data_IF_112001871825
#
_entry.id   IF_112001871825
#
_cell.length_a   1.000
_cell.length_b   1.000
_cell.length_c   1.000
_cell.angle_alpha   90.00
_cell.angle_beta   90.00
_cell.angle_gamma   90.00
#
_symmetry.space_group_name_H-M   'P 1'
#
loop_
_entity.id
_entity.type
_entity.pdbx_description
1 polymer ?
#
# COMPACT_ATOMS: atom_id res chain seq x y z
N UNK A 1 -7.00 -11.57 -22.55
CA UNK A 1 -7.92 -10.89 -22.21
C UNK A 1 -7.66 -9.74 -21.14
N UNK A 2 -8.34 -8.28 -21.36
CA UNK A 2 -7.43 -6.88 -20.54
C UNK A 2 -7.55 -7.36 -19.14
N UNK A 3 -6.58 -7.12 -18.34
CA UNK A 3 -6.86 -7.22 -17.20
C UNK A 3 -7.80 -6.36 -16.53
N UNK A 4 -8.39 -7.32 -15.58
CA UNK A 4 -10.08 -6.64 -14.82
C UNK A 4 -8.97 -5.72 -13.73
N UNK A 5 -9.37 -4.47 -13.67
CA UNK A 5 -8.90 -3.50 -12.54
C UNK A 5 -10.33 -2.88 -11.52
N UNK A 6 -10.12 -3.26 -10.79
CA UNK A 6 -11.36 -2.30 -9.77
C UNK A 6 -11.38 -1.02 -10.36
N UNK A 7 -12.82 -0.90 -10.70
CA UNK A 7 -12.83 0.98 -10.87
C UNK A 7 -12.94 1.55 -9.55
N UNK A 8 -12.97 1.04 -8.70
CA UNK A 8 -13.10 1.89 -7.43
C UNK A 8 -12.09 0.93 -6.21
N UNK A 9 -11.30 1.79 -5.61
CA UNK A 9 -10.79 1.44 -4.10
C UNK A 9 -11.52 1.65 -3.14
N UNK A 10 -11.91 0.22 -2.54
CA UNK A 10 -12.83 0.18 -1.01
C UNK A 10 -11.48 -0.57 0.40
N UNK A 11 -12.04 0.13 1.17
CA UNK A 11 -11.77 -0.48 2.52
C UNK A 11 -12.62 0.02 3.87
N UNK A 12 -12.64 -0.81 4.08
CA UNK A 12 -13.29 -0.90 5.61
C UNK A 12 -12.56 -1.17 6.88
N UNK A 13 -12.63 0.23 7.77
CA UNK A 13 -12.20 0.26 9.03
C UNK A 13 -12.62 0.09 10.34
N UNK A 14 -12.85 -1.39 10.57
CA UNK A 14 -13.41 -2.01 12.15
C UNK A 14 -13.46 -1.67 13.28
N UNK A 15 -14.37 -1.24 14.28
CA UNK A 15 -13.99 -0.41 15.49
C UNK A 15 -15.30 -1.17 16.45
N UNK A 16 -14.50 -1.03 17.44
CA UNK A 16 -15.45 -1.53 18.99
C UNK A 16 -16.49 -0.38 19.15
N UNK A 17 -15.12 1.02 19.09
CA UNK A 17 -15.79 2.50 18.74
C UNK A 17 -15.31 3.58 18.10
N UNK A 18 -15.79 4.53 17.86
CA UNK A 18 -15.01 5.67 17.56
C UNK A 18 -15.77 6.85 17.40
N UNK A 19 -15.14 7.95 17.78
CA UNK A 19 -15.83 9.26 17.29
C UNK A 19 -16.00 10.36 15.78
N UNK A 20 -17.23 10.11 15.71
CA UNK A 20 -17.33 11.03 14.62
C UNK A 20 -16.67 12.18 14.22
N UNK A 21 -15.60 12.49 13.18
CA UNK A 21 -14.66 13.28 12.95
C UNK A 21 -15.68 14.63 11.89
N UNK A 22 -15.52 15.78 11.86
CA UNK A 22 -15.44 16.83 10.84
C UNK A 22 -14.83 17.06 9.98
N UNK A 23 -15.99 16.76 8.45
CA UNK A 23 -15.03 16.44 7.38
C UNK A 23 -14.25 17.84 6.68
N UNK A 24 -14.80 19.25 7.28
CA UNK A 24 -13.76 20.30 6.92
C UNK A 24 -12.10 19.96 8.11
N UNK A 25 -12.15 19.85 9.16
CA UNK A 25 -11.12 19.55 9.77
C UNK A 25 -9.68 18.37 9.16
N UNK A 26 -10.99 16.93 8.16
CA UNK A 26 -10.28 16.61 7.73
C UNK A 26 -9.68 16.54 6.23
N UNK A 27 -10.67 17.28 5.43
CA UNK A 27 -10.32 18.05 4.94
C UNK A 27 -8.85 18.65 4.70
N UNK A 28 -8.74 19.50 5.61
CA UNK A 28 -7.64 20.45 6.13
C UNK A 28 -6.51 19.68 6.61
N UNK A 29 -6.41 18.37 6.66
CA UNK A 29 -5.16 17.63 7.56
C UNK A 29 -5.01 16.79 5.64
N UNK A 30 -5.94 16.15 5.12
CA UNK A 30 -5.32 15.80 3.24
C UNK A 30 -4.90 17.23 2.72
N UNK A 31 -5.04 18.21 2.50
CA UNK A 31 -4.54 19.30 2.59
C UNK A 31 -2.80 19.92 2.91
N UNK A 32 -2.75 19.27 3.77
CA UNK A 32 -1.38 19.25 3.81
C UNK A 32 -0.56 18.11 3.68
N UNK A 33 -1.02 16.76 3.59
CA UNK A 33 -0.36 15.77 3.36
C UNK A 33 -0.15 15.65 1.95
N UNK A 34 -1.34 15.91 0.95
CA UNK A 34 -1.60 16.19 -0.60
C UNK A 34 -0.19 17.35 -1.07
N UNK A 35 -0.14 18.11 0.24
CA UNK A 35 0.56 19.69 -0.39
C UNK A 35 0.15 20.31 -1.42
N UNK A 36 0.91 21.55 -2.25
CA UNK A 36 -0.20 22.46 -2.83
C UNK A 36 -0.28 21.98 -4.42
N UNK A 37 0.45 20.29 -4.53
CA UNK A 37 0.16 20.27 -6.08
C UNK A 37 -1.23 19.41 -6.28
N UNK A 38 -1.92 18.71 -5.44
CA UNK A 38 -3.43 18.13 -5.37
C UNK A 38 -4.14 19.27 -4.72
N UNK A 39 -4.58 19.61 -5.64
CA UNK A 39 -6.09 20.59 -5.05
C UNK A 39 -7.21 19.44 -4.15
N UNK A 40 -7.46 19.92 -2.84
CA UNK A 40 -8.18 19.01 -2.13
C UNK A 40 -9.45 20.03 -1.96
N UNK A 41 -10.34 19.31 -2.07
CA UNK A 41 -12.00 20.49 -1.89
C UNK A 41 -13.15 18.67 -1.11
N UNK A 42 -13.78 19.74 -0.16
CA UNK A 42 -14.78 19.06 0.06
C UNK A 42 -16.36 19.87 -0.98
N UNK A 43 -16.49 18.56 -1.54
CA UNK A 43 -17.82 18.69 -2.30
C UNK A 43 -19.03 18.42 -1.63
N UNK A 44 -19.19 17.41 -0.94
CA UNK A 44 -20.53 17.37 0.09
C UNK A 44 -20.23 16.46 1.11
N UNK A 45 -21.13 16.67 2.34
CA UNK A 45 -20.94 16.15 3.55
C UNK A 45 -22.52 16.05 4.02
N UNK A 46 -23.16 14.94 4.76
CA UNK A 46 -24.24 14.88 5.88
C UNK A 46 -23.99 15.06 7.35
N UNK A 47 -23.58 15.67 8.02
CA UNK A 47 -24.21 15.62 9.38
C UNK A 47 -22.77 14.63 9.87
N UNK A 48 -21.64 14.94 9.27
CA UNK A 48 -20.62 13.83 9.93
C UNK A 48 -21.01 12.01 9.53
N UNK A 49 -22.41 12.07 9.17
CA UNK A 49 -22.18 10.13 8.87
C UNK A 49 -21.77 10.21 7.08
N UNK A 50 -21.70 11.57 5.87
CA UNK A 50 -21.40 11.05 5.27
C UNK A 50 -20.20 12.19 4.66
N UNK A 51 -19.35 11.88 4.05
CA UNK A 51 -18.55 12.90 3.40
C UNK A 51 -18.00 12.83 1.74
N UNK A 52 -18.20 13.56 1.01
CA UNK A 52 -17.60 13.30 -0.53
C UNK A 52 -16.48 14.44 -0.80
N UNK A 53 -15.42 14.04 -1.20
CA UNK A 53 -13.73 14.91 -1.12
C UNK A 53 -13.36 14.57 -2.82
N UNK A 54 -12.74 15.87 -3.02
CA UNK A 54 -12.17 15.95 -4.19
C UNK A 54 -10.56 15.96 -4.36
N UNK A 55 -10.11 15.18 -4.82
CA UNK A 55 -8.48 15.53 -4.84
C UNK A 55 -7.86 15.28 -6.39
N UNK A 56 -7.80 16.67 -6.60
CA UNK A 56 -7.59 16.21 -8.32
C UNK A 56 -8.13 15.65 -9.14
N UNK A 57 -9.76 15.39 -9.36
CA UNK A 57 -10.48 14.91 -9.83
C UNK A 57 -11.12 13.54 -9.65
N UNK A 58 -9.63 12.75 -8.77
CA UNK A 58 -10.24 11.32 -7.63
C UNK A 58 -11.03 12.02 -6.35
N UNK A 59 -12.35 10.82 -6.95
CA UNK A 59 -13.33 11.25 -6.10
C UNK A 59 -12.96 10.30 -4.77
N UNK A 60 -13.10 10.78 -2.98
CA UNK A 60 -12.88 10.23 -2.39
C UNK A 60 -14.61 10.30 -1.59
N UNK A 61 -14.90 8.96 -1.30
CA UNK A 61 -16.07 9.04 -0.47
C UNK A 61 -15.79 8.26 0.97
N UNK A 62 -16.72 8.85 1.91
CA UNK A 62 -16.11 8.55 3.30
C UNK A 62 -17.36 8.21 4.29
N UNK A 63 -17.81 6.76 4.45
CA UNK A 63 -18.72 6.63 5.25
C UNK A 63 -18.58 6.36 6.69
N UNK A 64 -18.95 7.24 8.26
CA UNK A 64 -18.86 6.95 8.98
C UNK A 64 -20.06 6.55 9.66
N UNK A 65 -20.50 4.72 9.91
CA UNK A 65 -21.42 4.26 10.07
C UNK A 65 -21.04 4.10 11.59
N UNK A 66 -22.51 3.66 12.09
CA UNK A 66 -22.82 3.52 13.46
C UNK A 66 -22.89 1.70 13.72
N UNK A 67 -22.94 0.70 12.74
CA UNK A 67 -23.14 -0.48 12.82
C UNK A 67 -22.17 -1.25 12.19
N UNK A 68 -22.40 -2.85 12.61
CA UNK A 68 -21.21 -3.41 11.86
C UNK A 68 -21.61 -3.92 10.59
N UNK A 69 -20.55 -4.15 9.87
CA UNK A 69 -20.35 -4.45 8.12
C UNK A 69 -20.89 -6.16 8.42
N UNK A 70 -21.54 -6.96 7.43
CA UNK A 70 -21.89 -8.17 7.07
C UNK A 70 -21.08 -8.80 7.10
N UNK A 71 -20.71 -10.15 7.94
CA UNK A 71 -20.00 -11.65 8.18
C UNK A 71 -19.59 -11.97 6.58
N UNK A 72 -20.50 -11.96 6.18
CA UNK A 72 -20.38 -12.75 4.68
C UNK A 72 -19.42 -11.44 3.80
N UNK A 73 -19.27 -10.52 4.05
CA UNK A 73 -18.03 -10.16 3.27
C UNK A 73 -16.66 -10.12 3.85
N UNK A 74 -16.71 -10.66 4.67
CA UNK A 74 -15.00 -11.41 5.56
C UNK A 74 -14.59 -12.46 5.34
N UNK A 75 -15.75 -13.81 4.29
CA UNK A 75 -15.89 -14.95 4.34
C UNK A 75 -14.06 -15.16 3.66
N UNK A 76 -13.72 -14.59 2.49
CA UNK A 76 -12.39 -15.05 1.81
C UNK A 76 -11.41 -14.80 2.33
N UNK A 77 -11.46 -13.63 2.96
CA UNK A 77 -10.33 -12.67 3.51
C UNK A 77 -9.87 -14.02 5.20
N UNK A 78 -11.11 -14.18 6.35
CA UNK A 78 -10.96 -14.98 7.23
C UNK A 78 -10.30 -16.42 6.91
N UNK A 79 -10.94 -17.54 5.67
CA UNK A 79 -10.72 -18.85 5.33
C UNK A 79 -9.18 -18.54 4.75
N UNK A 80 -8.48 -17.13 4.96
CA UNK A 80 -7.48 -17.72 4.12
C UNK A 80 -6.20 -18.15 5.47
N UNK A 81 -4.88 -18.95 4.57
CA UNK A 81 -4.12 -19.55 5.92
C UNK A 81 -2.88 -18.28 6.12
N UNK A 82 -3.02 -17.35 5.26
CA UNK A 82 -2.55 -16.45 5.91
C UNK A 82 -2.77 -15.40 6.37
N UNK A 83 -4.09 -14.87 6.09
CA UNK A 83 -5.01 -13.98 7.41
C UNK A 83 -5.08 -14.76 8.83
N UNK A 84 -5.12 -16.10 9.05
CA UNK A 84 -5.00 -17.03 10.36
C UNK A 84 -3.27 -17.04 10.50
N UNK A 85 -2.27 -16.75 9.86
CA UNK A 85 -0.77 -16.76 10.68
C UNK A 85 -0.53 -15.01 11.08
N UNK A 86 -1.39 -14.30 10.25
CA UNK A 86 -0.47 -12.91 10.42
C UNK A 86 -1.61 -12.36 11.32
N UNK A 87 -2.87 -12.73 11.24
CA UNK A 87 -4.21 -11.66 11.96
C UNK A 87 -4.40 -12.83 12.89
N UNK A 88 -4.21 -13.46 14.13
CA UNK A 88 -4.89 -15.05 14.97
C UNK A 88 -6.11 -14.51 15.41
N UNK A 89 -6.42 -13.27 15.33
CA UNK A 89 -7.52 -12.23 16.25
C UNK A 89 -8.31 -11.65 15.56
N UNK A 90 -8.68 -11.86 14.18
CA UNK A 90 -9.50 -11.76 12.94
C UNK A 90 -10.54 -11.98 13.26
N UNK A 91 -11.22 -13.01 13.48
CA UNK A 91 -12.38 -13.47 13.61
C UNK A 91 -12.98 -12.68 14.64
N UNK A 92 -12.61 -12.84 15.88
CA UNK A 92 -13.04 -12.44 17.16
C UNK A 92 -13.10 -10.65 16.54
N UNK A 93 -12.97 -10.11 16.22
CA UNK A 93 -12.79 -8.84 15.85
C UNK A 93 -14.08 -8.63 14.83
N UNK A 94 -13.88 -8.96 13.89
CA UNK A 94 -14.55 -8.96 12.84
C UNK A 94 -16.38 -9.53 13.47
N UNK A 95 -16.11 -10.53 13.95
CA UNK A 95 -17.59 -10.69 15.26
C UNK A 95 -17.55 -9.64 16.14
N UNK A 96 -17.14 -9.15 17.20
CA UNK A 96 -17.33 -8.12 18.14
C UNK A 96 -17.37 -6.57 17.48
N UNK A 97 -17.08 -6.17 15.94
CA UNK A 97 -17.30 -4.89 15.76
C UNK A 97 -18.30 -4.40 15.91
N UNK A 98 -18.49 -2.51 16.00
CA UNK A 98 -19.66 -2.43 16.17
C UNK A 98 -20.35 -1.14 15.27
N UNK A 99 -18.72 -0.47 14.94
CA UNK A 99 -19.10 0.87 13.98
C UNK A 99 -18.05 0.48 12.87
N UNK A 100 -18.29 1.26 11.51
CA UNK A 100 -17.39 0.93 10.28
C UNK A 100 -17.15 2.45 10.08
N UNK A 101 -16.10 3.06 9.38
CA UNK A 101 -15.44 3.83 8.52
C UNK A 101 -15.24 2.94 7.33
N UNK A 102 -15.97 3.37 6.16
CA UNK A 102 -16.03 3.02 5.03
C UNK A 102 -15.21 4.03 3.97
N UNK A 103 -14.02 3.72 3.68
CA UNK A 103 -13.71 4.76 2.56
C UNK A 103 -13.60 4.12 0.85
N UNK A 104 -14.41 4.81 0.03
CA UNK A 104 -13.95 4.35 -1.64
C UNK A 104 -13.49 5.62 -1.82
N UNK A 105 -12.33 5.12 -3.08
CA UNK A 105 -11.95 5.94 -4.13
C UNK A 105 -11.87 5.34 -5.49
N UNK A 106 -12.57 6.51 -6.04
CA UNK A 106 -12.82 6.53 -7.70
C UNK A 106 -13.19 7.59 -8.60
N UNK A 107 -13.60 7.47 -9.60
CA UNK A 107 -14.86 8.19 -10.50
C UNK A 107 -15.66 9.12 -10.08
N UNK A 108 -15.98 9.79 -10.97
CA UNK A 108 -17.64 10.34 -10.98
C UNK A 108 -18.98 9.52 -10.81
N UNK A 109 -18.49 7.66 -10.87
CA UNK A 109 -19.05 7.01 -10.87
C UNK A 109 -19.59 6.65 -9.46
N UNK A 110 -18.78 7.12 -8.04
CA UNK A 110 -19.34 7.76 -7.30
C UNK A 110 -20.43 7.99 -6.66
N UNK A 111 -20.41 9.61 -7.61
CA UNK A 111 -22.13 10.70 -7.57
C UNK A 111 -22.90 10.03 -8.12
N UNK A 112 -22.89 8.72 -8.89
CA UNK A 112 -24.16 7.82 -9.28
C UNK A 112 -24.20 6.67 -8.91
N UNK A 113 -24.15 6.23 -8.11
CA UNK A 113 -24.31 5.07 -7.45
C UNK A 113 -25.51 3.68 -8.60
N UNK A 114 -26.80 4.83 -9.02
CA UNK A 114 -27.64 3.67 -10.25
C UNK A 114 -26.92 3.80 -11.68
N UNK A 115 -26.03 4.73 -12.13
CA UNK A 115 -25.35 4.17 -13.28
C UNK A 115 -24.62 2.90 -13.39
N UNK A 116 -24.80 2.35 -14.54
CA UNK A 116 -24.14 0.99 -14.72
C UNK A 116 -22.70 0.88 -14.57
N UNK A 117 -22.41 0.57 -14.18
CA UNK A 117 -20.25 0.20 -13.91
C UNK A 117 -20.20 0.44 -15.01
N UNK A 118 -18.89 1.37 -15.55
CA UNK A 118 -18.33 2.20 -16.66
C UNK A 118 -17.42 0.47 -17.10
N UNK A 119 -17.93 0.20 -18.27
CA UNK A 119 -17.16 -1.36 -19.03
C UNK A 119 -15.80 -0.93 -19.24
N UNK A 120 -14.94 0.25 -19.13
CA UNK A 120 -13.79 0.47 -18.99
C UNK A 120 -12.86 0.08 -17.91
N UNK A 121 -12.42 -1.31 -17.87
CA UNK A 121 -11.23 -1.13 -16.60
C UNK A 121 -10.32 0.25 -16.76
N UNK A 122 -9.89 0.73 -15.58
CA UNK A 122 -8.77 2.09 -15.60
C UNK A 122 -7.48 1.37 -15.90
N UNK A 123 -6.54 2.25 -16.59
CA UNK A 123 -5.26 1.69 -16.62
C UNK A 123 -4.66 1.64 -15.65
N UNK A 124 -3.50 1.15 -15.60
CA UNK A 124 -2.62 0.97 -14.41
C UNK A 124 -2.07 1.77 -13.44
N UNK A 125 -1.91 2.90 -14.29
CA UNK A 125 -1.34 4.29 -13.56
C UNK A 125 -2.54 5.20 -12.56
N UNK A 126 -3.77 5.08 -13.52
CA UNK A 126 -4.87 5.74 -12.62
C UNK A 126 -5.25 4.44 -11.90
N UNK A 127 -5.54 3.73 -11.75
CA UNK A 127 -5.50 2.39 -10.81
C UNK A 127 -4.52 2.57 -9.44
N UNK A 128 -3.28 2.32 -9.69
CA UNK A 128 -1.99 2.39 -8.96
C UNK A 128 -2.23 4.19 -7.94
N UNK A 129 -2.79 4.91 -8.63
CA UNK A 129 -3.20 6.49 -7.81
C UNK A 129 -4.06 6.03 -6.61
N UNK A 130 -5.13 5.64 -7.38
CA UNK A 130 -6.55 5.42 -6.74
C UNK A 130 -6.18 4.95 -5.55
N UNK A 131 -5.02 3.77 -5.42
CA UNK A 131 -4.32 2.76 -4.65
C UNK A 131 -3.90 3.43 -3.56
N UNK A 132 -2.78 4.46 -3.78
CA UNK A 132 -2.01 5.20 -3.22
C UNK A 132 -2.50 6.40 -2.51
N UNK A 133 -4.05 6.92 -3.05
CA UNK A 133 -4.67 8.00 -2.36
C UNK A 133 -5.82 7.42 -1.51
N UNK A 134 -6.41 6.43 -1.74
CA UNK A 134 -7.01 5.47 -0.61
C UNK A 134 -6.26 4.92 0.35
N UNK A 135 -5.33 4.53 0.31
CA UNK A 135 -3.76 4.16 1.63
C UNK A 135 -3.98 5.25 2.08
N UNK A 136 -3.30 6.54 1.68
CA UNK A 136 -3.05 7.93 2.67
C UNK A 136 -4.31 8.14 3.07
N UNK A 137 -5.39 8.59 2.40
CA UNK A 137 -6.84 8.69 3.44
C UNK A 137 -6.72 7.54 4.15
N UNK A 138 -6.82 6.04 4.09
CA UNK A 138 -7.25 5.42 5.58
C UNK A 138 -6.19 5.50 6.45
N UNK A 139 -5.03 5.54 6.26
CA UNK A 139 -3.57 6.06 6.99
C UNK A 139 -3.83 7.48 7.87
N UNK A 140 -4.55 8.73 7.66
CA UNK A 140 -4.93 9.59 8.04
C UNK A 140 -6.09 9.22 8.98
N UNK A 141 -7.17 8.63 8.82
CA UNK A 141 -8.56 8.23 9.47
C UNK A 141 -7.55 7.23 10.89
N UNK A 142 -6.58 6.09 10.25
CA UNK A 142 -5.99 5.47 11.26
C UNK A 142 -5.60 6.43 12.46
N UNK A 143 -4.73 7.58 12.13
CA UNK A 143 -3.93 8.37 13.02
C UNK A 143 -5.04 9.03 13.56
N UNK A 144 -6.18 9.51 13.42
CA UNK A 144 -7.22 10.07 13.89
C UNK A 144 -8.32 9.53 15.04
N UNK A 145 -8.40 8.53 14.21
CA UNK A 145 -9.12 7.17 14.80
C UNK A 145 -8.56 6.07 14.34
N UNK A 146 -7.95 4.84 15.50
CA UNK A 146 -7.20 3.71 15.47
C UNK A 146 -8.08 2.79 15.53
N UNK A 147 -8.41 2.08 14.13
CA UNK A 147 -9.33 0.77 14.07
C UNK A 147 -8.93 -0.51 14.71
N UNK A 148 -9.55 -1.30 15.16
CA UNK A 148 -8.87 -2.73 15.25
C UNK A 148 -8.04 -3.79 14.83
N UNK A 149 -9.13 -3.80 13.15
CA UNK A 149 -8.87 -4.00 11.69
C UNK A 149 -9.71 -3.47 10.50
N UNK A 150 -8.16 -3.51 9.90
CA UNK A 150 -8.77 -2.91 8.01
C UNK A 150 -9.17 -3.89 7.46
N UNK A 151 -9.84 -4.12 6.69
CA UNK A 151 -10.48 -4.75 5.30
C UNK A 151 -9.92 -3.78 4.68
N UNK A 152 -9.21 -4.70 3.52
CA UNK A 152 -8.62 -3.64 2.12
C UNK A 152 -9.16 -4.60 1.07
N UNK A 153 -10.18 -4.12 0.75
CA UNK A 153 -11.09 -4.85 -0.21
C UNK A 153 -10.40 -5.40 -1.71
N UNK A 154 -9.77 -4.89 -2.23
CA UNK A 154 -8.88 -4.68 -3.46
C UNK A 154 -8.58 -5.98 -3.59
N UNK A 155 -7.87 -6.44 -2.85
CA UNK A 155 -7.02 -8.40 -2.11
C UNK A 155 -7.70 -8.63 -1.26
N UNK A 156 -8.87 -8.52 -0.76
CA UNK A 156 -9.35 -9.13 0.64
C UNK A 156 -8.24 -9.42 1.60
N UNK A 157 -7.53 -8.34 2.12
CA UNK A 157 -6.61 -8.16 3.01
C UNK A 157 -7.26 -7.66 4.48
N UNK A 158 -6.79 -8.49 5.34
CA UNK A 158 -7.36 -7.50 6.75
C UNK A 158 -5.57 -7.85 7.34
N UNK A 159 -5.99 -6.35 8.28
CA UNK A 159 -4.54 -5.35 8.37
C UNK A 159 -4.71 -5.14 9.70
N UNK A 160 -4.23 -4.66 10.25
CA UNK A 160 -3.72 -4.31 11.68
C UNK A 160 -3.04 -2.78 11.16
N UNK A 161 -4.14 -1.68 11.94
CA UNK A 161 -3.39 -0.38 11.91
C UNK A 161 -1.91 0.32 11.45
N UNK A 162 -1.43 -1.30 12.30
CA UNK A 162 0.31 -0.02 12.09
C UNK A 162 0.67 -0.78 10.75
N UNK A 163 -0.10 -1.61 10.06
CA UNK A 163 0.74 -2.68 8.95
C UNK A 163 0.33 -1.14 7.72
N UNK A 164 -0.60 -0.54 8.24
CA UNK A 164 -0.90 0.94 7.06
C UNK A 164 0.23 2.29 7.19
N UNK A 165 0.69 2.42 8.95
CA UNK A 165 1.82 3.09 9.22
C UNK A 165 2.71 2.65 8.75
N UNK A 166 3.61 3.21 7.57
CA UNK A 166 4.83 2.64 7.36
C UNK A 166 5.28 3.84 6.04
N UNK A 167 6.68 4.39 6.38
CA UNK A 167 7.49 4.66 5.63
C UNK A 167 8.20 3.84 4.90
N UNK A 168 8.16 2.52 5.37
CA UNK A 168 8.69 1.43 4.69
C UNK A 168 8.27 0.57 3.49
N UNK A 169 6.83 0.98 3.27
CA UNK A 169 5.54 0.91 2.33
C UNK A 169 5.14 2.24 1.59
N UNK A 170 5.80 2.92 1.01
CA UNK A 170 5.41 4.57 0.95
C UNK A 170 4.57 4.32 -0.55
N UNK A 171 4.27 3.40 -1.27
CA UNK A 171 4.07 2.86 -2.44
C UNK A 171 2.57 2.01 -1.77
N UNK A 172 2.34 1.50 -1.03
CA UNK A 172 1.29 0.75 -0.33
C UNK A 172 1.23 -0.75 -1.13
N UNK A 173 2.25 -1.33 -1.49
CA UNK A 173 2.90 -2.61 -2.09
C UNK A 173 2.04 -3.95 -1.58
N UNK A 174 2.29 -4.01 -0.04
CA UNK A 174 1.78 -4.80 0.96
C UNK A 174 0.35 -5.22 -0.05
N UNK A 175 -0.48 -4.10 -0.24
CA UNK A 175 -1.79 -4.08 -0.42
C UNK A 175 -2.63 -4.38 -1.76
N UNK A 176 -1.47 -4.54 -2.49
CA UNK A 176 -1.61 -5.50 -4.08
C UNK A 176 -1.81 -6.70 -3.82
N UNK A 177 -2.08 -7.72 -3.32
CA UNK A 177 -1.40 -8.70 -2.99
C UNK A 177 -2.14 -9.24 -2.03
N UNK A 178 -2.74 -10.55 -1.60
CA UNK A 178 -3.24 -11.95 -1.10
C UNK A 178 -2.30 -12.77 -1.36
N UNK A 179 -1.25 -13.31 -0.39
CA UNK A 179 -0.56 -14.94 -0.47
C UNK A 179 -1.68 -15.56 0.15
N UNK A 180 -2.31 -16.84 -1.20
CA UNK A 180 -2.69 -18.00 -0.84
C UNK A 180 -1.66 -18.77 -0.71
N UNK A 181 -1.49 -19.61 0.74
CA UNK A 181 0.01 -20.28 0.56
C UNK A 181 -0.42 -21.90 0.55
N UNK A 182 1.01 -21.76 0.01
CA UNK A 182 0.44 -24.23 -0.36
C UNK A 182 2.03 -23.96 0.05
N UNK A 183 2.35 -25.66 0.35
CA UNK A 183 3.46 -26.64 0.57
C UNK A 183 3.68 -27.84 0.56
N UNK A 184 4.36 -28.56 0.09
CA UNK A 184 4.97 -29.44 -0.46
C UNK A 184 5.14 -30.57 0.55
N UNK A 185 5.54 -29.76 1.86
CA UNK A 185 6.34 -30.01 3.24
C UNK A 185 7.62 -29.52 2.94
N UNK A 186 8.13 -30.18 3.65
CA UNK A 186 10.18 -30.21 4.53
C UNK A 186 10.98 -30.73 3.23
N UNK A 187 11.75 -29.81 2.92
CA UNK A 187 12.90 -30.54 2.15
C UNK A 187 14.13 -31.78 2.92
N UNK A 188 15.16 -32.03 1.70
CA UNK A 188 15.79 -32.42 2.72
C UNK A 188 17.06 -32.34 3.85
N UNK A 189 16.66 -30.98 4.15
CA UNK A 189 17.15 -30.19 5.21
C UNK A 189 16.38 -30.34 6.32
N UNK A 190 15.19 -30.71 6.30
CA UNK A 190 14.05 -30.27 6.84
C UNK A 190 13.26 -28.75 7.07
N UNK A 191 13.82 -27.86 6.52
CA UNK A 191 13.49 -26.67 5.51
C UNK A 191 11.91 -26.76 5.10
N UNK A 192 11.10 -25.96 5.87
CA UNK A 192 9.27 -26.23 4.85
C UNK A 192 9.88 -25.26 4.07
N UNK A 193 9.32 -26.08 2.58
CA UNK A 193 8.89 -24.84 1.32
C UNK A 193 7.80 -24.54 1.82
N UNK A 194 7.91 -23.51 1.24
CA UNK A 194 6.44 -22.31 1.12
C UNK A 194 6.33 -21.79 0.01
N UNK A 195 5.40 -22.08 -0.69
CA UNK A 195 5.08 -21.14 -2.20
C UNK A 195 3.88 -20.72 -1.95
N UNK A 196 3.34 -19.21 -2.83
CA UNK A 196 1.87 -18.70 -3.01
C UNK A 196 1.88 -18.53 -3.99
N UNK A 197 0.24 -18.21 -4.37
CA UNK A 197 -0.39 -17.40 -5.04
C UNK A 197 -0.95 -16.18 -4.53
N UNK A 198 -0.75 -14.92 -5.60
CA UNK A 198 -0.43 -13.82 -5.50
C UNK A 198 -1.90 -13.14 -6.05
N UNK A 199 -3.18 -13.13 -5.24
CA UNK A 199 -4.15 -12.59 -5.93
C UNK A 199 -3.97 -11.44 -5.84
N UNK A 200 -4.53 -10.48 -6.96
CA UNK A 200 -4.65 -9.07 -7.00
C UNK A 200 -3.51 -8.83 -7.80
N UNK A 201 -2.56 -9.54 -8.24
CA UNK A 201 -1.54 -9.00 -8.85
C UNK A 201 -1.80 -8.78 -10.66
N UNK A 202 -3.10 -9.40 -10.35
CA UNK A 202 -3.77 -8.74 -12.45
C UNK A 202 -4.08 -7.72 -12.54
N UNK A 203 -4.14 -6.95 -11.41
CA UNK A 203 -5.01 -5.50 -11.24
C UNK A 203 -3.22 -4.84 -11.40
N UNK A 204 -1.99 -5.25 -11.62
CA UNK A 204 -0.76 -4.71 -11.99
C UNK A 204 -0.55 -5.21 -12.86
N UNK A 205 0.10 -6.04 -12.95
CA UNK A 205 0.44 -7.01 -13.94
C UNK A 205 -0.40 -7.46 -15.61
N UNK A 206 -1.46 -7.69 -15.36
CA UNK A 206 -2.70 -8.47 -15.89
C UNK A 206 -2.67 -10.04 -15.67
N UNK A 207 -1.51 -10.35 -14.96
CA UNK A 207 -1.55 -11.72 -14.68
C UNK A 207 -1.45 -12.28 -13.47
N UNK A 208 -2.35 -13.23 -13.52
CA UNK A 208 -1.92 -14.53 -12.10
C UNK A 208 -0.49 -14.58 -11.58
N UNK A 209 0.20 -13.96 -10.37
CA UNK A 209 1.25 -14.22 -10.42
C UNK A 209 1.37 -15.40 -9.23
N UNK A 210 2.59 -16.33 -9.87
CA UNK A 210 2.42 -17.92 -9.37
C UNK A 210 3.73 -17.80 -8.32
N UNK A 211 3.88 -18.28 -7.19
CA UNK A 211 5.41 -18.01 -6.74
C UNK A 211 5.43 -19.56 -6.45
N UNK A 212 6.70 -20.06 -7.17
CA UNK A 212 7.57 -21.44 -6.82
C UNK A 212 7.77 -21.06 -5.14
N UNK A 213 8.00 -22.60 -4.81
CA UNK A 213 8.03 -23.00 -3.42
C UNK A 213 9.46 -23.19 -3.16
N UNK A 214 9.94 -21.98 -1.84
CA UNK A 214 11.80 -21.31 -1.51
C UNK A 214 10.89 -21.86 -0.13
N UNK A 215 12.73 -22.17 0.05
CA UNK A 215 13.20 -22.16 1.53
C UNK A 215 13.82 -20.96 2.28
N UNK A 216 12.98 -20.17 1.57
CA UNK A 216 13.42 -18.69 1.97
C UNK A 216 12.55 -18.03 2.97
N UNK A 217 12.38 -17.65 3.81
CA UNK A 217 11.92 -16.88 4.83
C UNK A 217 10.32 -16.14 4.08
N UNK A 218 9.35 -16.58 4.66
CA UNK A 218 8.22 -16.16 4.03
C UNK A 218 8.09 -14.14 3.83
N UNK A 219 7.91 -13.86 4.69
CA UNK A 219 8.36 -12.23 4.83
C UNK A 219 9.21 -11.79 3.73
N UNK A 220 10.31 -11.92 3.26
CA UNK A 220 11.39 -11.50 2.35
C UNK A 220 10.81 -11.97 0.77
N UNK A 221 10.01 -13.24 1.12
CA UNK A 221 9.75 -13.54 -0.79
C UNK A 221 8.41 -12.78 -1.01
N UNK A 222 7.73 -12.62 -0.02
CA UNK A 222 6.30 -11.96 -0.25
C UNK A 222 6.77 -10.51 -0.44
N UNK A 223 7.61 -9.75 0.00
CA UNK A 223 8.22 -8.28 0.10
C UNK A 223 8.97 -8.41 -1.67
N UNK A 224 10.19 -9.84 -1.87
CA UNK A 224 10.65 -9.40 -2.86
C UNK A 224 9.63 -9.19 -4.00
N UNK A 225 8.24 -10.47 -4.42
CA UNK A 225 7.32 -10.33 -5.03
C UNK A 225 6.57 -9.22 -4.73
N UNK A 226 6.21 -8.32 -4.18
CA UNK A 226 5.49 -7.03 -4.54
C UNK A 226 6.44 -6.09 -4.83
N UNK A 227 7.72 -5.89 -4.33
CA UNK A 227 9.00 -5.24 -5.18
C UNK A 227 8.66 -5.17 -6.93
N UNK A 228 8.96 -6.33 -7.21
CA UNK A 228 8.56 -7.12 -8.32
C UNK A 228 7.04 -6.33 -8.96
N UNK A 229 5.95 -6.76 -8.68
CA UNK A 229 4.50 -6.00 -8.96
C UNK A 229 4.40 -4.71 -8.83
N UNK A 230 5.19 -4.23 -8.41
CA UNK A 230 4.99 -2.87 -8.29
C UNK A 230 6.45 -1.96 -9.23
N UNK A 231 7.11 -2.87 -9.52
CA UNK A 231 8.02 -2.15 -10.67
C UNK A 231 7.30 -2.17 -12.21
N UNK A 232 6.46 -3.15 -12.35
CA UNK A 232 5.62 -3.45 -13.26
C UNK A 232 5.03 -2.08 -13.16
N UNK A 233 4.01 -1.33 -12.13
CA UNK A 233 3.72 -0.08 -12.45
C UNK A 233 3.91 1.22 -13.46
N UNK A 234 5.38 1.19 -13.24
CA UNK A 234 6.51 1.69 -13.83
C UNK A 234 6.62 2.00 -15.07
N UNK A 235 7.47 0.49 -15.78
CA UNK A 235 7.38 -0.02 -16.90
C UNK A 235 6.36 -0.26 -18.02
N UNK A 236 5.37 -0.40 -17.31
CA UNK A 236 4.09 -1.14 -17.76
C UNK A 236 4.31 -2.41 -18.74
N UNK A 237 5.64 -2.99 -18.89
CA UNK A 237 6.09 -4.11 -19.79
C UNK A 237 6.66 -5.22 -18.81
N UNK A 238 5.82 -6.31 -19.11
CA UNK A 238 6.36 -7.66 -18.90
C UNK A 238 7.66 -7.78 -19.19
N UNK A 239 8.05 -8.60 -18.26
CA UNK A 239 10.09 -9.20 -18.17
C UNK A 239 9.85 -10.04 -19.66
N UNK A 240 10.55 -10.53 -19.81
CA UNK A 240 11.38 -11.92 -20.95
C UNK A 240 10.79 -12.94 -20.09
N UNK A 241 10.19 -14.30 -20.94
CA UNK A 241 10.11 -15.60 -20.33
C UNK A 241 11.61 -15.99 -19.91
N UNK A 242 11.44 -15.94 -18.64
CA UNK A 242 13.07 -16.71 -18.47
C UNK A 242 13.99 -15.81 -17.85
N UNK A 243 13.68 -14.84 -17.85
CA UNK A 243 14.73 -13.62 -17.54
C UNK A 243 14.20 -13.04 -15.87
N UNK A 244 15.72 -12.81 -15.69
CA UNK A 244 16.42 -12.54 -14.58
C UNK A 244 15.82 -11.60 -14.33
N UNK A 245 15.26 -10.52 -13.28
CA UNK A 245 14.80 -9.33 -12.37
C UNK A 245 15.08 -8.95 -11.23
N UNK A 246 16.20 -8.12 -11.24
CA UNK A 246 17.26 -7.70 -10.36
C UNK A 246 16.49 -6.50 -9.79
N UNK A 247 15.56 -6.47 -8.29
CA UNK A 247 15.27 -5.44 -7.23
C UNK A 247 16.39 -4.63 -6.95
N UNK A 248 15.59 -2.94 -6.86
CA UNK A 248 16.45 -2.34 -5.80
C UNK A 248 16.80 -3.10 -4.52
N UNK A 249 15.54 -3.57 -3.52
CA UNK A 249 16.16 -4.55 -2.37
C UNK A 249 17.16 -5.68 -2.94
N UNK A 250 17.69 -5.57 -3.88
CA UNK A 250 18.75 -6.43 -3.96
C UNK A 250 18.27 -8.43 -4.12
N UNK A 251 16.59 -7.86 -4.22
CA UNK A 251 15.95 -9.85 -4.38
C UNK A 251 16.06 -9.56 -6.33
N UNK A 252 16.63 -10.85 -6.02
CA UNK A 252 16.74 -11.43 -7.59
C UNK A 252 15.42 -12.63 -8.03
N UNK A 253 14.51 -12.90 -9.12
CA UNK A 253 13.57 -13.31 -9.49
C UNK A 253 13.20 -13.92 -10.77
N UNK A 254 13.50 -15.10 -10.85
CA UNK A 254 13.36 -15.44 -12.21
C UNK A 254 11.90 -15.18 -12.95
N UNK A 255 11.38 -15.15 -13.70
CA UNK A 255 10.06 -14.48 -14.42
C UNK A 255 9.71 -15.73 -15.62
N UNK A 256 9.00 -16.68 -15.58
CA UNK A 256 8.88 -17.17 -16.52
C UNK A 256 6.90 -16.92 -17.13
N UNK A 257 6.85 -16.72 -18.24
CA UNK A 257 5.54 -16.27 -19.12
C UNK A 257 4.84 -17.98 -19.09
N UNK A 258 3.79 -18.22 -18.08
CA UNK A 258 3.28 -19.60 -18.63
C UNK A 258 2.03 -19.61 -19.10
N UNK A 259 1.82 -20.57 -20.27
CA UNK A 259 0.07 -21.04 -20.99
C UNK A 259 -0.66 -20.91 -19.68
N UNK A 260 -1.72 -20.57 -20.26
CA UNK A 260 -3.00 -21.53 -19.57
C UNK A 260 -2.94 -22.67 -19.91
N UNK A 261 -3.44 -23.36 -18.71
CA UNK A 261 -3.37 -24.90 -18.02
C UNK A 261 -4.39 -25.11 -17.56
N UNK A 262 -4.89 -26.45 -17.20
CA UNK A 262 -6.33 -27.68 -16.85
C UNK A 262 -6.24 -26.49 -14.94
N UNK A 263 -5.38 -26.56 -14.38
CA UNK A 263 -4.92 -25.83 -13.31
C UNK A 263 -5.49 -24.07 -13.29
N UNK A 264 -5.06 -23.90 -13.98
CA UNK A 264 -4.81 -22.13 -14.05
C UNK A 264 -5.49 -21.95 -15.36
N UNK A 265 -6.66 -21.63 -16.37
CA UNK A 265 -7.35 -21.45 -17.14
C UNK A 265 -6.58 -20.44 -17.90
N UNK A 266 -5.99 -19.50 -17.42
CA UNK A 266 -5.48 -18.41 -17.76
C UNK A 266 -4.24 -18.13 -17.62
N UNK A 267 -3.06 -17.43 -18.81
CA UNK A 267 -2.24 -17.09 -18.59
C UNK A 267 -1.68 -16.64 -17.50
N UNK A 268 -0.33 -17.17 -16.46
CA UNK A 268 0.19 -16.29 -15.60
C UNK A 268 1.85 -15.82 -15.65
N UNK A 269 1.96 -15.52 -14.63
CA UNK A 269 3.52 -15.38 -14.02
C UNK A 269 3.66 -16.65 -13.34
N UNK A 270 4.77 -17.35 -13.71
CA UNK A 270 5.51 -18.35 -12.77
C UNK A 270 6.91 -17.54 -12.10
N UNK A 271 6.93 -17.45 -10.58
CA UNK A 271 8.17 -16.40 -10.24
C UNK A 271 9.00 -17.59 -9.58
N UNK A 272 10.19 -17.79 -9.47
CA UNK A 272 11.45 -18.18 -8.50
C UNK A 272 12.20 -17.24 -8.06
N UNK A 273 12.15 -16.98 -6.87
CA UNK A 273 12.81 -16.23 -6.01
C UNK A 273 14.30 -16.68 -6.03
N UNK A 274 15.11 -16.23 -6.39
CA UNK A 274 16.74 -16.56 -6.03
C UNK A 274 17.02 -16.17 -5.25
N UNK A 275 16.90 -15.08 -4.53
CA UNK A 275 17.47 -14.08 -3.50
C UNK A 275 16.13 -13.44 -3.01
N UNK A 276 15.95 -12.98 -1.96
CA UNK A 276 14.64 -12.49 -1.40
C UNK A 276 15.18 -11.38 -0.90
N UNK A 277 16.47 -10.61 -1.13
CA UNK A 277 16.83 -9.28 -0.95
C UNK A 277 17.37 -9.28 0.46
N UNK A 278 18.34 -7.95 0.68
CA UNK A 278 18.18 -7.38 2.10
C UNK A 278 17.68 -6.85 2.66
N UNK A 279 16.92 -7.41 3.70
CA UNK A 279 16.46 -6.52 4.81
C UNK A 279 16.84 -6.23 5.29
N UNK A 280 17.15 -4.37 5.27
CA UNK A 280 17.77 -3.07 5.80
C UNK A 280 17.23 -3.25 7.32
N UNK A 281 18.26 -3.57 8.16
CA UNK A 281 17.97 -3.80 9.93
C UNK A 281 16.95 -3.12 10.33
N UNK A 282 16.23 -2.12 9.88
CA UNK A 282 14.88 -1.36 10.74
C UNK A 282 13.70 -2.19 10.79
N UNK A 283 13.57 -3.17 9.46
CA UNK A 283 12.69 -3.51 9.26
C UNK A 283 12.03 -5.06 9.91
N UNK A 284 11.12 -4.88 10.71
CA UNK A 284 10.72 -6.34 11.76
C UNK A 284 11.57 -6.10 12.71
N UNK A 285 11.26 -5.43 13.58
CA UNK A 285 11.17 -5.76 15.54
C UNK A 285 10.52 -7.02 15.52
N UNK A 286 10.76 -8.48 16.20
CA UNK A 286 10.43 -9.72 16.26
C UNK A 286 9.64 -8.82 18.18
N UNK A 287 7.88 -9.11 17.48
CA UNK A 287 7.40 -9.33 18.91
C UNK A 287 7.78 -10.12 20.00
N UNK A 288 8.41 -9.78 20.76
CA UNK A 288 8.65 -10.66 22.06
C UNK A 288 9.57 -11.60 22.27
N UNK A 289 11.48 -11.23 22.71
CA UNK A 289 11.72 -11.98 23.88
C UNK A 289 13.00 -10.94 23.78
N UNK A 290 13.37 -10.25 24.76
CA UNK A 290 14.64 -9.33 25.84
C UNK A 290 15.79 -10.29 26.05
N UNK A 291 17.00 -9.58 25.96
CA UNK A 291 17.96 -9.54 26.83
C UNK A 291 19.04 -8.32 26.20
N UNK A 292 19.90 -7.48 27.34
CA UNK A 292 20.41 -6.42 27.22
C UNK A 292 21.98 -6.91 26.57
N UNK A 293 22.62 -6.40 25.90
CA UNK A 293 24.15 -5.56 26.49
C UNK A 293 24.65 -4.61 25.51
N UNK A 294 25.74 -3.89 26.37
CA UNK A 294 25.89 -2.51 25.80
C UNK A 294 27.21 -2.14 25.32
N UNK A 295 27.45 -1.39 24.93
CA UNK A 295 28.77 -0.94 24.40
C UNK A 295 29.46 -0.65 23.08
N UNK A 296 30.03 -0.24 22.99
CA UNK A 296 30.90 1.08 22.79
C UNK A 296 31.06 1.97 21.95
N UNK A 297 31.37 3.29 21.90
CA UNK A 297 31.73 4.18 21.10
C UNK A 297 32.86 4.41 20.23
N UNK A 298 32.82 5.04 19.06
CA UNK A 298 34.31 5.63 18.41
C UNK A 298 33.61 6.92 17.36
N UNK A 299 33.91 8.09 17.67
CA UNK A 299 34.08 9.21 16.53
C UNK A 299 35.02 9.22 15.65
N UNK A 300 34.54 10.07 15.19
CA UNK A 300 35.26 11.21 13.76
C UNK A 300 34.95 11.98 13.29
N UNK A 301 35.81 13.30 13.54
CA UNK A 301 35.29 14.49 13.03
C UNK A 301 35.60 14.64 11.74
N UNK A 302 34.64 16.18 11.79
CA UNK A 302 34.86 17.40 10.52
C UNK A 302 34.51 17.77 9.10
N UNK A 303 34.23 18.93 8.35
CA UNK A 303 34.49 19.54 7.58
C UNK A 303 32.95 20.13 7.15
N UNK A 304 32.49 20.56 7.63
CA UNK A 304 32.23 22.08 7.39
C UNK A 304 32.42 22.64 5.73
N UNK A 305 31.36 23.29 5.10
CA UNK A 305 31.48 24.21 4.01
C UNK A 305 30.15 24.66 3.76
N UNK A 306 29.96 26.00 3.67
CA UNK A 306 29.16 27.02 3.19
C UNK A 306 29.08 26.99 1.88
N UNK A 307 28.04 27.96 0.95
CA UNK A 307 27.61 28.64 -0.07
C UNK A 307 26.62 28.70 -0.60
N UNK A 308 25.69 29.42 0.05
CA UNK A 308 24.90 30.23 -0.74
C UNK A 308 24.37 30.26 -2.50
N UNK A 309 22.79 30.39 -2.13
CA UNK A 309 21.48 31.02 -2.81
C UNK A 309 21.90 31.46 -4.25
N UNK A 310 21.49 31.58 -5.32
CA UNK A 310 20.63 32.85 -6.32
C UNK A 310 19.57 31.68 -6.92
N UNK A 311 18.31 32.33 -7.27
CA UNK A 311 17.35 32.45 -8.34
C UNK A 311 17.07 33.68 -8.83
N UNK A 312 16.25 33.79 -9.64
CA UNK A 312 15.63 33.27 -10.91
C UNK A 312 16.03 33.56 -12.04
N UNK A 313 14.76 34.14 -13.20
CA UNK A 313 13.72 33.73 -13.39
C UNK A 313 13.23 33.06 -15.14
N UNK A 314 12.21 32.74 -14.80
CA UNK A 314 11.13 33.10 -16.28
C UNK A 314 10.63 31.80 -17.53
N UNK A 315 9.05 31.54 -16.90
CA UNK A 315 8.41 31.53 -17.80
C UNK A 315 7.92 30.64 -19.31
N UNK A 316 6.86 29.66 -19.08
CA UNK A 316 5.94 29.62 -20.28
C UNK A 316 5.25 28.68 -20.22
N UNK A 317 3.97 29.29 -20.39
CA UNK A 317 2.79 28.74 -20.79
C UNK A 317 2.88 27.48 -21.65
N UNK A 318 1.77 26.56 -20.69
CA UNK A 318 1.63 25.02 -21.55
C UNK A 318 0.11 24.55 -21.05
N UNK A 319 -0.83 24.70 -22.45
CA UNK A 319 -1.94 24.32 -22.46
C UNK A 319 -1.98 22.46 -22.40
N UNK A 320 -3.73 22.07 -22.24
CA UNK A 320 -3.98 20.92 -21.07
C UNK A 320 -3.98 19.70 -21.33
N UNK A 321 -2.86 19.28 -22.59
CA UNK A 321 -2.78 17.93 -22.70
C UNK A 321 -1.76 17.64 -21.09
N UNK A 322 -1.30 17.90 -20.39
CA UNK A 322 -0.14 17.43 -19.38
C UNK A 322 -1.03 17.41 -18.25
N UNK A 323 -2.26 17.31 -18.05
CA UNK A 323 -2.68 16.73 -16.47
C UNK A 323 -2.53 15.17 -15.73
N UNK A 324 -2.59 14.43 -16.89
CA UNK A 324 -2.35 13.15 -17.15
C UNK A 324 -0.79 12.94 -17.17
N UNK A 325 0.41 13.42 -17.53
CA UNK A 325 2.07 13.58 -17.13
C UNK A 325 2.05 13.83 -15.63
N UNK A 326 1.19 14.64 -15.15
CA UNK A 326 1.43 15.75 -14.32
C UNK A 326 1.38 14.68 -12.85
N UNK A 327 0.07 13.78 -12.85
CA UNK A 327 0.00 12.70 -11.74
C UNK A 327 1.34 11.95 -11.99
N UNK A 328 1.79 12.06 -13.06
CA UNK A 328 2.96 10.56 -12.66
C UNK A 328 4.09 11.08 -12.15
N UNK A 329 4.05 12.50 -12.50
CA UNK A 329 5.81 13.23 -11.87
C UNK A 329 5.42 13.84 -10.85
N UNK A 330 4.25 13.51 -10.25
CA UNK A 330 3.80 14.13 -8.69
C UNK A 330 3.97 13.41 -7.80
N UNK A 331 3.71 11.93 -8.11
CA UNK A 331 3.74 10.89 -7.23
C UNK A 331 5.51 10.58 -7.35
N UNK A 332 5.70 10.91 -8.44
CA UNK A 332 7.64 10.75 -8.32
C UNK A 332 8.36 11.83 -7.54
N UNK A 333 7.78 13.05 -7.70
CA UNK A 333 8.24 13.87 -6.65
C UNK A 333 8.18 14.02 -5.33
N UNK A 334 6.87 13.35 -5.13
CA UNK A 334 6.42 12.83 -3.66
C UNK A 334 7.29 11.87 -3.03
N UNK A 335 7.77 11.24 -3.87
CA UNK A 335 8.45 9.70 -3.33
C UNK A 335 9.92 9.82 -2.94
N UNK A 336 10.15 11.18 -3.46
CA UNK A 336 11.83 11.78 -3.45
C UNK A 336 11.47 12.94 -2.45
N UNK A 337 10.66 13.77 -2.32
CA UNK A 337 10.68 14.59 -1.21
C UNK A 337 10.12 13.74 0.05
N UNK A 338 9.39 12.71 0.71
CA UNK A 338 9.01 12.16 1.59
C UNK A 338 10.52 11.62 2.45
N UNK A 339 11.43 11.38 1.39
CA UNK A 339 12.71 10.77 1.24
C UNK A 339 13.26 12.12 2.34
N UNK A 340 13.50 13.22 2.08
CA UNK A 340 14.50 14.61 2.20
C UNK A 340 13.30 14.97 3.44
N UNK A 341 12.07 15.21 4.10
CA UNK A 341 11.60 15.24 5.24
C UNK A 341 11.92 14.73 6.45
N UNK A 342 12.29 13.74 6.22
CA UNK A 342 12.58 12.66 7.36
C UNK A 342 14.07 12.71 7.88
N UNK A 343 14.79 13.35 6.76
CA UNK A 343 16.06 13.53 7.14
C UNK A 343 16.05 14.49 7.80
N UNK A 344 15.12 15.86 8.33
CA UNK A 344 15.23 16.93 8.55
C UNK A 344 14.38 17.18 9.71
N UNK A 345 13.95 15.72 10.51
CA UNK A 345 12.75 15.51 11.60
C UNK A 345 13.61 14.81 12.73
N UNK A 346 14.61 14.50 12.59
CA UNK A 346 15.07 13.33 13.91
C UNK A 346 14.95 14.67 15.34
N UNK A 347 15.18 13.91 16.30
CA UNK A 347 15.26 14.75 17.29
C UNK A 347 16.63 14.42 18.16
N UNK A 348 17.34 15.80 18.35
CA UNK A 348 18.40 15.66 19.08
C UNK A 348 19.15 16.66 19.42
N UNK A 349 18.12 17.97 20.49
CA UNK A 349 19.46 17.86 21.72
C UNK A 349 18.40 19.51 22.13
N UNK A 350 17.97 19.79 22.75
CA UNK A 350 18.39 20.49 24.49
C UNK A 350 18.72 19.79 25.58
N UNK A 351 19.59 20.75 26.22
CA UNK A 351 19.88 21.58 26.66
C UNK A 351 21.16 21.75 27.52
N UNK A 352 22.02 22.91 27.72
CA UNK A 352 22.29 23.83 28.89
C UNK A 352 23.96 24.09 28.12
N UNK A 353 24.34 25.35 28.84
CA UNK A 353 24.36 26.20 30.22
C UNK A 353 24.20 27.75 29.93
N UNK A 354 23.81 28.55 30.57
CA UNK A 354 24.60 29.81 30.63
C UNK A 354 24.99 30.26 32.46
N UNK A 355 25.77 30.69 32.41
CA UNK A 355 26.19 31.49 33.67
C UNK A 355 25.04 32.46 33.99
#
# INVERSE_FOLDING_TARGET
MPPIRPAKIEAALLYLDYQPFAYAAFVDRLRLIFGDDIPVALVDHRGGAFGLINADGILIKISQNQQPLALAGFQGALASSYTKMQQPEAEDIVQGHRKTIFVTVGDDSLLRPDAAPETQSPGVVLFSNRVHIARLVVSQIVALNRPELIHWCPSDQLLKPEQLSSVEDPGGLALQIHPSLFSSGVDENGSQKIGFQAFGSEHVTGHHVFVEETAFALPGVIRAVNDFISSLTKTCELPKSGSVVQMKSGAALRVTQAVADYRFPRNFLLVEVLQPGRVTKGALKPVGRGLQSASYRAEKTAADRTITRAVPPADRDLTPLFRVAGLAAIVMLYLVASQFMELATAPGLTTLASN
#
